data_IF_139264515441
#
_entry.id   IF_139264515441
#
_cell.length_a   1.000
_cell.length_b   1.000
_cell.length_c   1.000
_cell.angle_alpha   90.00
_cell.angle_beta   90.00
_cell.angle_gamma   90.00
#
_symmetry.space_group_name_H-M   'P 1'
#
loop_
_entity.id
_entity.type
_entity.pdbx_description
1 polymer ?
#
# COMPACT_ATOMS: atom_id res chain seq x y z
N UNK A 1 -6.51 -18.55 -12.75
CA UNK A 1 -7.61 -19.31 -11.78
C UNK A 1 -7.25 -19.44 -10.40
N UNK A 2 -5.81 -18.31 -10.02
CA UNK A 2 -5.25 -18.27 -8.26
C UNK A 2 -6.15 -17.05 -7.91
N UNK A 3 -6.31 -16.13 -8.29
CA UNK A 3 -6.26 -15.07 -7.64
C UNK A 3 -7.88 -15.15 -7.26
N UNK A 4 -8.61 -16.09 -7.47
CA UNK A 4 -10.38 -16.16 -6.72
C UNK A 4 -9.87 -17.60 -5.86
N UNK A 5 -8.87 -17.96 -5.58
CA UNK A 5 -8.94 -19.26 -4.50
C UNK A 5 -8.11 -18.66 -3.17
N UNK A 6 -7.29 -17.16 -3.57
CA UNK A 6 -7.11 -16.18 -1.79
C UNK A 6 -7.78 -15.62 -1.36
N UNK A 7 -8.59 -15.03 -2.69
CA UNK A 7 -9.95 -14.22 -1.95
C UNK A 7 -10.46 -14.89 -1.49
N UNK A 8 -10.96 -16.10 -1.33
CA UNK A 8 -11.62 -17.60 -0.87
C UNK A 8 -11.19 -17.60 0.79
N UNK A 9 -9.35 -17.91 0.74
CA UNK A 9 -9.31 -18.42 1.53
C UNK A 9 -9.03 -17.30 2.83
N UNK A 10 -8.67 -16.31 2.42
CA UNK A 10 -8.76 -14.82 3.12
C UNK A 10 -10.63 -14.73 3.46
N UNK A 11 -11.48 -14.92 2.85
CA UNK A 11 -12.96 -15.01 3.51
C UNK A 11 -12.70 -16.03 4.32
N UNK A 12 -12.59 -17.51 4.20
CA UNK A 12 -12.68 -18.34 5.19
C UNK A 12 -11.79 -18.52 6.03
N UNK A 13 -10.93 -17.38 6.68
CA UNK A 13 -9.92 -17.21 7.87
C UNK A 13 -10.71 -16.22 8.48
N UNK A 14 -10.84 -15.09 7.98
CA UNK A 14 -12.27 -14.23 8.33
C UNK A 14 -13.61 -15.05 8.72
N UNK A 15 -14.07 -15.74 8.26
CA UNK A 15 -15.26 -16.39 8.98
C UNK A 15 -14.65 -17.25 9.78
N UNK A 16 -13.40 -18.01 9.88
CA UNK A 16 -13.25 -18.84 11.27
C UNK A 16 -13.52 -17.79 12.03
N UNK A 17 -12.78 -16.77 12.33
CA UNK A 17 -12.30 -16.11 13.27
C UNK A 17 -13.54 -15.23 13.64
N UNK A 18 -14.70 -15.26 12.90
CA UNK A 18 -16.25 -14.66 13.58
C UNK A 18 -16.88 -15.95 14.13
N UNK A 19 -16.56 -17.10 13.38
CA UNK A 19 -17.37 -18.44 14.14
C UNK A 19 -16.32 -18.57 15.08
N UNK A 20 -15.34 -18.63 15.88
CA UNK A 20 -14.77 -18.19 16.91
C UNK A 20 -15.28 -17.79 17.76
N UNK A 21 -15.93 -16.62 18.23
CA UNK A 21 -16.57 -15.87 18.71
C UNK A 21 -18.25 -15.98 18.92
N UNK A 22 -18.86 -16.71 17.96
CA UNK A 22 -20.40 -16.92 17.69
C UNK A 22 -20.66 -18.30 18.87
N UNK A 23 -19.63 -18.86 19.50
CA UNK A 23 -19.69 -19.76 20.29
C UNK A 23 -19.30 -19.04 21.94
N UNK A 24 -20.45 -18.21 22.52
CA UNK A 24 -20.42 -17.83 23.92
C UNK A 24 -21.09 -18.83 24.02
N UNK A 25 -20.41 -19.42 24.86
CA UNK A 25 -21.21 -20.63 25.85
C UNK A 25 -22.56 -20.28 26.78
N UNK A 26 -23.85 -20.93 26.30
CA UNK A 26 -24.54 -20.67 27.47
C UNK A 26 -24.89 -20.13 29.13
N UNK A 27 -25.29 -19.79 29.41
CA UNK A 27 -25.28 -19.04 30.77
C UNK A 27 -26.30 -20.31 31.68
N UNK A 28 -25.66 -20.81 32.28
CA UNK A 28 -26.17 -21.55 33.51
C UNK A 28 -26.50 -20.68 34.49
N UNK A 29 -27.94 -20.82 35.00
CA UNK A 29 -28.78 -19.83 36.02
C UNK A 29 -27.77 -20.17 37.65
N UNK A 30 -26.99 -19.64 37.81
CA UNK A 30 -26.47 -19.25 38.78
C UNK A 30 -25.68 -18.24 38.71
N UNK A 31 -26.58 -17.01 38.84
CA UNK A 31 -25.01 -15.66 39.01
C UNK A 31 -24.72 -16.28 40.38
N UNK A 32 -23.56 -15.80 40.45
CA UNK A 32 -22.73 -14.99 41.75
C UNK A 32 -22.55 -13.79 41.29
N UNK A 33 -23.36 -13.14 42.43
CA UNK A 33 -22.96 -11.22 42.62
C UNK A 33 -21.61 -11.38 41.53
N UNK A 34 -21.71 -9.69 40.73
CA UNK A 34 -20.51 -9.59 40.22
C UNK A 34 -19.47 -8.67 40.82
N UNK A 35 -18.52 -9.61 41.71
CA UNK A 35 -17.57 -9.11 42.38
C UNK A 35 -16.50 -8.69 41.06
N UNK A 36 -16.88 -8.46 40.25
CA UNK A 36 -15.72 -7.93 39.23
C UNK A 36 -15.57 -6.49 38.76
N UNK A 37 -16.12 -6.35 39.80
CA UNK A 37 -15.63 -4.67 39.83
C UNK A 37 -15.29 -3.30 40.83
N UNK A 38 -14.62 -4.56 41.83
CA UNK A 38 -13.68 -3.48 42.64
C UNK A 38 -12.29 -2.89 42.35
N UNK A 39 -12.21 -1.68 41.93
CA UNK A 39 -11.14 -1.14 41.21
C UNK A 39 -9.78 -1.41 42.45
N UNK A 40 -8.93 -2.15 41.38
CA UNK A 40 -7.94 -2.77 42.49
C UNK A 40 -7.05 -1.71 43.08
N UNK A 41 -6.72 -1.58 44.37
CA UNK A 41 -6.20 -0.61 44.91
C UNK A 41 -4.39 -0.58 44.29
N UNK A 42 -4.09 0.61 43.65
CA UNK A 42 -2.43 0.77 43.39
C UNK A 42 -1.96 0.51 43.87
N UNK A 43 -1.06 -0.56 43.93
CA UNK A 43 0.29 -1.17 44.24
C UNK A 43 1.28 -0.26 44.31
N UNK A 44 2.03 -0.17 45.01
CA UNK A 44 3.50 0.98 45.07
C UNK A 44 3.94 1.18 43.49
N UNK A 45 3.59 0.35 42.26
CA UNK A 45 4.31 0.23 41.37
C UNK A 45 3.69 0.99 40.38
N UNK A 46 2.45 1.69 40.51
CA UNK A 46 1.13 2.27 39.79
C UNK A 46 1.66 2.74 38.66
N UNK A 47 3.17 3.02 38.34
CA UNK A 47 3.47 3.56 36.70
C UNK A 47 3.36 2.28 36.36
N UNK A 48 2.87 1.38 35.98
CA UNK A 48 3.03 -0.17 34.98
C UNK A 48 1.50 -0.23 34.94
N UNK A 49 0.70 0.17 35.67
CA UNK A 49 -0.86 -0.05 35.41
C UNK A 49 -1.15 1.01 34.93
N UNK A 50 -1.87 0.94 33.52
CA UNK A 50 -3.11 1.65 33.14
C UNK A 50 -3.85 2.31 34.42
N UNK A 51 -4.21 3.17 34.14
CA UNK A 51 -5.06 3.68 35.23
C UNK A 51 -6.17 3.08 34.28
N UNK A 52 -7.08 1.94 34.97
CA UNK A 52 -7.40 0.66 34.59
C UNK A 52 -8.65 1.19 33.24
N UNK A 53 -8.40 0.54 32.00
CA UNK A 53 -9.37 1.55 31.18
C UNK A 53 -10.29 -0.31 31.08
N UNK A 54 -10.68 -0.34 32.55
CA UNK A 54 -11.90 -1.25 32.60
C UNK A 54 -11.99 -2.51 32.14
N UNK A 55 -10.31 -2.99 32.16
CA UNK A 55 -9.51 -4.62 31.53
C UNK A 55 -9.73 -5.88 32.72
N UNK A 56 -11.00 -6.09 33.16
CA UNK A 56 -11.46 -7.13 33.95
C UNK A 56 -12.69 -7.98 33.63
N UNK A 57 -12.71 -7.49 32.43
CA UNK A 57 -14.38 -8.86 32.19
C UNK A 57 -14.02 -9.77 30.87
N UNK A 58 -14.29 -10.90 30.99
CA UNK A 58 -13.99 -11.66 29.39
C UNK A 58 -14.68 -11.69 29.01
N UNK A 59 -14.98 -10.15 28.21
CA UNK A 59 -15.37 -9.52 27.19
C UNK A 59 -14.95 -8.39 26.56
N UNK A 60 -13.65 -8.06 26.27
CA UNK A 60 -13.01 -7.11 25.56
C UNK A 60 -12.26 -7.11 24.43
N UNK A 61 -13.33 -7.68 23.47
CA UNK A 61 -13.25 -7.44 22.29
C UNK A 61 -13.60 -5.67 21.72
N UNK A 62 -12.80 -5.44 20.82
CA UNK A 62 -12.85 -4.03 19.92
C UNK A 62 -13.30 -4.77 18.64
N UNK A 63 -14.06 -3.85 17.61
CA UNK A 63 -14.16 -3.89 16.29
C UNK A 63 -13.53 -2.60 16.25
N UNK A 64 -12.79 -2.37 14.74
CA UNK A 64 -12.76 -0.61 14.22
C UNK A 64 -12.71 -0.90 12.68
N UNK A 65 -13.24 0.07 12.00
CA UNK A 65 -13.16 0.29 10.89
C UNK A 65 -12.30 1.59 10.37
N UNK A 66 -11.52 1.66 9.23
CA UNK A 66 -10.91 2.95 8.96
C UNK A 66 -11.33 3.13 7.16
N UNK A 67 -11.88 4.59 7.06
CA UNK A 67 -12.10 4.93 5.64
C UNK A 67 -11.01 5.44 4.68
N UNK A 68 -9.87 5.22 4.01
CA UNK A 68 -8.96 5.51 3.88
C UNK A 68 -8.92 6.38 2.39
N UNK A 69 -8.68 7.33 2.30
CA UNK A 69 -8.60 8.37 1.46
C UNK A 69 -6.43 8.94 0.82
N UNK A 70 -6.27 7.56 0.34
CA UNK A 70 -5.21 7.25 -0.38
C UNK A 70 -4.30 8.00 -1.44
N UNK A 71 -3.13 8.46 -1.37
CA UNK A 71 -2.86 9.11 -2.82
C UNK A 71 -1.58 8.32 -3.09
N UNK A 72 -2.07 7.02 -4.03
CA UNK A 72 -0.78 6.23 -4.52
C UNK A 72 0.53 6.86 -5.44
N UNK A 73 1.94 7.05 -4.81
CA UNK A 73 2.68 7.17 -5.74
C UNK A 73 3.88 6.25 -5.61
N UNK A 74 4.20 5.93 -7.16
CA UNK A 74 5.16 5.11 -7.68
C UNK A 74 6.28 5.49 -8.65
N UNK A 75 7.34 5.27 -8.40
CA UNK A 75 9.00 5.74 -8.75
C UNK A 75 9.15 5.03 -10.31
N UNK A 76 9.72 5.10 -11.49
CA UNK A 76 10.19 4.26 -12.41
C UNK A 76 8.53 3.83 -12.97
N UNK A 77 7.69 4.59 -13.29
CA UNK A 77 6.26 4.74 -13.82
C UNK A 77 6.29 6.03 -14.62
N UNK A 78 7.57 6.53 -15.02
CA UNK A 78 7.10 7.33 -16.25
C UNK A 78 7.44 7.17 -17.53
N UNK A 79 6.37 7.38 -18.55
CA UNK A 79 5.92 6.85 -20.04
C UNK A 79 7.08 7.84 -20.66
N UNK A 80 6.71 9.14 -20.35
CA UNK A 80 7.55 10.09 -21.47
C UNK A 80 8.15 11.04 -20.93
N UNK A 81 8.31 11.60 -21.73
CA UNK A 81 9.40 13.03 -21.27
C UNK A 81 8.76 14.36 -22.67
N UNK A 82 8.23 14.83 -22.14
CA UNK A 82 7.73 16.29 -22.86
C UNK A 82 9.02 17.23 -22.89
N UNK A 83 9.15 18.03 -24.15
CA UNK A 83 10.21 18.92 -24.63
C UNK A 83 9.79 19.90 -25.53
N UNK A 84 9.87 20.95 -24.85
CA UNK A 84 9.42 22.18 -26.10
C UNK A 84 10.47 22.61 -26.79
N UNK A 85 11.26 21.87 -27.75
CA UNK A 85 12.24 22.34 -28.58
C UNK A 85 12.24 21.86 -29.87
N UNK A 86 12.58 22.19 -30.99
CA UNK A 86 11.81 22.10 -32.68
C UNK A 86 13.46 21.07 -33.15
N UNK A 87 13.58 20.31 -32.33
CA UNK A 87 14.72 19.11 -33.09
C UNK A 87 14.62 17.85 -32.51
N UNK A 88 14.08 17.17 -32.68
CA UNK A 88 15.01 15.43 -32.00
C UNK A 88 16.00 15.43 -31.68
N UNK A 89 16.27 14.67 -31.02
CA UNK A 89 17.52 13.93 -30.43
C UNK A 89 18.75 14.86 -30.14
N UNK A 90 18.39 16.11 -29.83
CA UNK A 90 19.47 17.06 -29.95
C UNK A 90 19.84 17.14 -28.46
N UNK A 91 21.06 16.31 -27.82
CA UNK A 91 21.57 16.46 -26.09
C UNK A 91 22.89 17.49 -26.18
N UNK A 92 22.52 18.47 -24.64
CA UNK A 92 21.98 17.98 -23.68
C UNK A 92 20.38 18.53 -24.00
N UNK A 93 19.59 17.88 -22.90
CA UNK A 93 18.23 18.24 -22.75
C UNK A 93 18.06 19.37 -21.99
N UNK A 94 17.75 20.87 -22.60
CA UNK A 94 17.64 22.01 -22.70
C UNK A 94 16.50 22.27 -21.50
N UNK A 95 15.18 21.74 -22.05
CA UNK A 95 14.20 22.24 -20.90
C UNK A 95 13.30 20.71 -21.45
N UNK A 96 12.45 20.10 -20.32
CA UNK A 96 11.87 19.04 -20.26
C UNK A 96 11.14 18.47 -18.74
N UNK A 97 9.99 18.24 -19.48
CA UNK A 97 9.04 17.77 -18.09
C UNK A 97 8.76 15.96 -18.00
N UNK A 98 9.05 15.63 -17.24
CA UNK A 98 8.81 14.13 -17.25
C UNK A 98 7.19 13.47 -16.58
N UNK A 99 6.59 12.92 -17.58
CA UNK A 99 5.06 12.44 -17.23
C UNK A 99 5.26 11.28 -17.15
N UNK A 100 4.18 11.05 -15.62
CA UNK A 100 4.34 9.53 -15.19
C UNK A 100 3.47 9.71 -13.95
N UNK A 101 3.04 8.87 -12.64
CA UNK A 101 3.01 8.66 -11.78
C UNK A 101 3.96 8.26 -10.04
N UNK A 102 5.18 9.49 -10.72
CA UNK A 102 5.67 9.46 -9.63
C UNK A 102 6.06 11.09 -8.98
N UNK A 103 6.78 10.80 -7.87
CA UNK A 103 6.71 12.88 -7.07
C UNK A 103 6.83 13.81 -7.89
N UNK A 104 7.13 13.85 -9.20
CA UNK A 104 7.49 14.94 -9.48
C UNK A 104 6.32 14.73 -10.85
N UNK A 105 5.47 14.28 -11.21
CA UNK A 105 4.21 14.25 -12.01
C UNK A 105 3.04 15.06 -11.44
N UNK A 106 2.53 15.94 -12.49
CA UNK A 106 1.34 16.64 -12.03
C UNK A 106 -0.18 15.83 -11.88
N UNK A 107 0.10 14.62 -12.25
CA UNK A 107 -0.96 13.62 -12.55
C UNK A 107 -1.41 12.47 -11.79
N UNK A 108 -2.20 13.62 -10.13
CA UNK A 108 -2.47 12.73 -8.81
C UNK A 108 -4.03 12.98 -8.25
N UNK A 109 -3.95 11.52 -8.22
CA UNK A 109 -5.79 11.32 -7.77
C UNK A 109 -5.87 10.82 -6.56
N UNK A 110 -6.82 11.49 -6.18
CA UNK A 110 -7.38 10.81 -4.49
C UNK A 110 -7.61 8.89 -4.73
N UNK A 111 -7.50 8.62 -4.17
CA UNK A 111 -8.68 6.75 -4.27
C UNK A 111 -8.39 6.32 -2.81
N UNK A 112 -9.62 5.51 -2.76
CA UNK A 112 -10.58 4.99 -1.58
C UNK A 112 -10.33 3.82 -1.45
N UNK A 113 -9.78 3.14 0.32
CA UNK A 113 -9.65 2.22 0.53
C UNK A 113 -10.31 2.34 2.20
N UNK A 114 -9.93 0.37 2.39
CA UNK A 114 -10.66 0.75 3.90
C UNK A 114 -9.94 -0.16 4.32
N UNK A 115 -9.76 -0.35 5.79
CA UNK A 115 -9.07 -0.60 6.70
C UNK A 115 -10.10 -1.61 8.03
N UNK A 116 -10.16 -3.21 7.96
CA UNK A 116 -11.27 -3.34 9.07
C UNK A 116 -10.13 -4.46 10.02
N UNK A 117 -10.87 -4.05 11.33
CA UNK A 117 -9.86 -4.92 12.50
C UNK A 117 -10.55 -5.48 13.47
N UNK A 118 -10.01 -6.52 14.37
CA UNK A 118 -10.91 -6.67 15.48
C UNK A 118 -9.67 -7.17 16.25
N UNK A 119 -9.48 -6.44 17.17
CA UNK A 119 -9.04 -7.30 18.54
C UNK A 119 -9.57 -7.60 19.70
N UNK A 120 -8.82 -8.48 20.65
CA UNK A 120 -9.43 -8.25 22.10
C UNK A 120 -8.12 -8.96 23.20
N UNK A 121 -8.65 -8.24 24.38
CA UNK A 121 -7.64 -8.04 25.73
C UNK A 121 -7.64 -9.66 26.00
N UNK A 122 -6.04 -10.06 26.95
CA UNK A 122 -6.06 -11.65 27.44
C UNK A 122 -6.17 -10.49 28.89
N UNK A 123 -7.21 -11.60 29.86
CA UNK A 123 -7.52 -11.52 31.31
C UNK A 123 -6.20 -11.61 32.08
N UNK A 124 -5.38 -12.80 31.11
CA UNK A 124 -4.25 -13.25 32.46
C UNK A 124 -3.32 -12.31 32.31
N UNK A 125 -2.85 -11.19 31.46
CA UNK A 125 -1.96 -10.13 31.59
C UNK A 125 -2.09 -8.82 30.75
N UNK A 126 -3.13 -8.84 30.10
CA UNK A 126 -3.36 -7.42 29.78
C UNK A 126 -2.82 -7.17 27.96
N UNK A 127 -2.58 -8.28 27.40
CA UNK A 127 -2.20 -8.71 25.95
C UNK A 127 -2.93 -8.36 25.29
N UNK A 128 -2.93 -7.55 24.19
CA UNK A 128 -3.92 -7.16 23.13
C UNK A 128 -3.45 -8.08 21.99
N UNK A 129 -4.20 -8.87 21.32
CA UNK A 129 -4.09 -9.57 20.00
C UNK A 129 -4.67 -8.51 19.32
N UNK A 130 -4.30 -8.04 17.93
CA UNK A 130 -5.02 -7.53 17.04
C UNK A 130 -4.99 -8.12 15.82
N UNK A 131 -5.94 -8.54 15.14
CA UNK A 131 -5.79 -8.73 13.65
C UNK A 131 -6.68 -7.39 12.73
N UNK A 132 -5.61 -7.31 11.67
CA UNK A 132 -6.07 -5.65 10.70
C UNK A 132 -5.53 -6.44 9.56
N UNK A 133 -6.88 -5.82 8.35
CA UNK A 133 -6.96 -6.10 7.30
C UNK A 133 -7.24 -5.00 6.43
N UNK A 134 -5.67 -4.60 5.56
CA UNK A 134 -6.19 -2.87 4.79
C UNK A 134 -6.26 -3.47 3.49
N UNK A 135 -7.04 -3.08 2.79
CA UNK A 135 -7.55 -2.97 1.34
C UNK A 135 -7.73 -1.78 0.20
N UNK A 136 -6.91 -1.23 -0.55
CA UNK A 136 -6.67 -0.01 -1.51
C UNK A 136 -6.80 -0.49 -3.03
N UNK A 137 -7.83 -0.21 -3.64
CA UNK A 137 -7.76 -0.03 -4.84
C UNK A 137 -7.29 1.19 -5.71
N UNK A 138 -5.93 0.95 -5.94
CA UNK A 138 -5.40 1.78 -7.42
C UNK A 138 -5.53 1.41 -8.84
N UNK A 139 -6.18 2.88 -9.24
CA UNK A 139 -6.04 2.97 -10.82
C UNK A 139 -5.70 4.98 -11.43
N UNK A 140 -4.81 4.83 -12.30
CA UNK A 140 -4.59 6.07 -12.53
C UNK A 140 -4.60 6.20 -14.14
N UNK A 141 -5.08 7.09 -14.74
CA UNK A 141 -4.69 7.28 -15.78
C UNK A 141 -4.55 8.96 -16.38
N UNK A 142 -3.19 9.05 -17.31
CA UNK A 142 -2.68 9.98 -17.65
C UNK A 142 -2.46 9.99 -19.07
N UNK A 143 -2.65 10.74 -19.63
CA UNK A 143 -2.86 11.33 -21.68
C UNK A 143 -1.69 12.59 -21.02
N UNK A 144 -0.63 12.73 -22.15
CA UNK A 144 -0.03 13.66 -22.66
C UNK A 144 -0.04 13.57 -24.54
N UNK A 145 -0.47 14.70 -24.68
CA UNK A 145 -0.38 14.78 -26.60
C UNK A 145 0.55 16.24 -26.49
N UNK A 146 1.23 15.85 -27.59
CA UNK A 146 2.15 17.34 -28.03
C UNK A 146 1.57 18.34 -29.14
N UNK A 147 0.99 18.92 -28.66
CA UNK A 147 0.05 19.94 -29.47
C UNK A 147 0.73 21.20 -29.99
N UNK A 148 2.27 21.14 -30.55
CA UNK A 148 3.09 22.34 -30.75
C UNK A 148 4.48 21.83 -32.09
N UNK A 149 5.41 22.45 -31.83
CA UNK A 149 6.86 21.90 -32.31
C UNK A 149 7.59 21.26 -31.42
N UNK A 150 7.21 20.67 -30.11
CA UNK A 150 8.27 19.93 -29.40
C UNK A 150 8.56 18.79 -30.04
N UNK A 151 9.04 17.64 -28.91
CA UNK A 151 9.13 16.53 -29.14
C UNK A 151 8.47 15.61 -27.64
N UNK A 152 8.06 14.61 -27.93
CA UNK A 152 8.27 13.16 -26.75
C UNK A 152 8.76 12.02 -27.06
N UNK A 153 9.56 12.07 -25.81
CA UNK A 153 10.45 10.82 -25.91
C UNK A 153 9.43 9.53 -25.02
N UNK A 154 9.81 8.72 -25.40
CA UNK A 154 9.53 7.11 -24.81
C UNK A 154 9.96 7.04 -23.96
N UNK A 155 10.20 6.67 -22.98
CA UNK A 155 11.05 5.68 -22.11
C UNK A 155 10.54 4.37 -21.57
N UNK A 156 9.33 3.68 -22.21
CA UNK A 156 9.35 2.12 -22.65
C UNK A 156 9.61 1.42 -24.11
N UNK A 157 10.04 2.38 -24.92
CA UNK A 157 10.46 2.07 -25.99
C UNK A 157 12.02 1.94 -26.22
N UNK A 158 11.94 0.58 -26.59
CA UNK A 158 13.18 0.25 -26.77
C UNK A 158 14.62 0.43 -27.64
N UNK A 159 15.50 1.44 -27.40
CA UNK A 159 16.35 1.83 -28.70
C UNK A 159 16.41 1.14 -29.79
N UNK A 160 16.32 1.98 -31.16
CA UNK A 160 16.71 1.28 -32.47
C UNK A 160 17.83 1.81 -32.29
N UNK A 161 18.98 0.17 -32.58
CA UNK A 161 19.81 0.55 -32.82
C UNK A 161 20.02 0.69 -34.63
N UNK A 162 20.44 1.64 -34.94
CA UNK A 162 20.69 1.92 -36.27
C UNK A 162 19.87 3.37 -36.77
N UNK A 163 18.62 4.17 -36.04
CA UNK A 163 18.06 5.18 -36.48
C UNK A 163 18.81 5.91 -36.66
N UNK A 164 19.69 6.26 -38.15
CA UNK A 164 20.33 7.35 -38.27
C UNK A 164 19.57 8.56 -38.85
N UNK A 165 17.99 8.75 -38.82
CA UNK A 165 17.58 9.07 -39.99
C UNK A 165 15.84 9.35 -39.99
N UNK A 166 15.28 8.86 -38.64
CA UNK A 166 14.11 9.34 -38.12
C UNK A 166 13.86 9.56 -36.25
N UNK A 167 14.26 10.49 -35.84
CA UNK A 167 13.33 10.21 -34.24
C UNK A 167 12.11 10.06 -34.36
N UNK A 168 12.28 9.09 -33.51
CA UNK A 168 10.41 8.98 -33.15
C UNK A 168 9.54 9.92 -32.79
N UNK A 169 8.95 10.39 -33.42
CA UNK A 169 8.55 11.75 -33.46
C UNK A 169 6.76 11.04 -32.73
N UNK A 170 6.78 11.26 -31.69
CA UNK A 170 5.66 10.89 -30.54
C UNK A 170 4.75 12.35 -30.41
N UNK A 171 3.42 11.78 -31.13
CA UNK A 171 2.22 12.89 -31.06
C UNK A 171 1.70 12.59 -29.48
N UNK A 172 1.26 11.68 -29.54
CA UNK A 172 0.24 11.36 -27.88
C UNK A 172 0.87 10.36 -27.67
N UNK A 173 1.09 10.66 -25.83
CA UNK A 173 1.23 9.38 -24.90
C UNK A 173 0.11 9.30 -24.35
N UNK A 174 -0.15 8.11 -23.67
CA UNK A 174 -1.12 7.81 -22.71
C UNK A 174 -0.72 6.10 -21.57
N UNK A 175 -1.16 6.41 -20.56
CA UNK A 175 -0.38 5.67 -19.46
C UNK A 175 -1.45 5.62 -18.49
N UNK A 176 -2.07 3.81 -18.27
CA UNK A 176 -2.49 3.64 -17.25
C UNK A 176 -2.21 2.92 -16.26
N UNK A 177 -2.02 2.55 -14.96
CA UNK A 177 -1.46 2.47 -14.25
C UNK A 177 -3.14 1.81 -13.44
N UNK A 178 -2.96 0.31 -12.90
CA UNK A 178 -4.19 -0.06 -12.00
C UNK A 178 -3.49 -0.94 -10.91
N UNK A 179 -3.81 -0.96 -9.69
CA UNK A 179 -3.27 -2.76 -9.00
C UNK A 179 -4.52 -2.70 -8.03
N UNK A 180 -4.19 -3.47 -6.71
CA UNK A 180 -4.64 -4.21 -6.07
C UNK A 180 -3.15 -4.16 -4.70
N UNK A 181 -3.75 -3.51 -3.24
CA UNK A 181 -3.28 -3.31 -1.97
C UNK A 181 -3.91 -4.19 -1.35
N UNK A 182 -3.47 -4.90 -0.74
CA UNK A 182 -3.92 -5.80 0.72
C UNK A 182 -2.79 -6.16 1.52
N UNK A 183 -3.28 -5.90 2.82
CA UNK A 183 -2.46 -6.18 3.98
C UNK A 183 -3.44 -6.83 5.04
N UNK A 184 -2.81 -8.05 5.30
CA UNK A 184 -3.35 -8.71 6.77
C UNK A 184 -1.71 -8.74 7.49
N UNK A 185 -2.55 -8.10 9.06
CA UNK A 185 -1.90 -8.25 10.34
C UNK A 185 -2.24 -8.68 11.28
N UNK A 186 -1.52 -9.71 11.83
CA UNK A 186 -1.50 -10.44 13.06
C UNK A 186 -0.71 -9.65 13.92
N UNK A 187 -1.00 -9.06 14.87
CA UNK A 187 -0.32 -8.26 16.15
C UNK A 187 -0.61 -9.10 17.51
N UNK A 188 0.47 -8.66 18.31
CA UNK A 188 0.17 -8.72 19.84
C UNK A 188 1.44 -7.52 20.97
N UNK A 189 0.32 -7.12 21.31
CA UNK A 189 1.12 -6.47 22.19
C UNK A 189 0.67 -5.60 23.61
N UNK A 190 1.06 -4.96 24.47
CA UNK A 190 0.88 -4.73 25.92
C UNK A 190 1.12 -3.32 25.58
N UNK A 191 -0.30 -2.46 26.28
CA UNK A 191 -0.24 -1.26 26.11
C UNK A 191 0.07 -0.58 27.59
N UNK A 192 1.08 0.65 27.91
CA UNK A 192 1.46 0.81 29.17
C UNK A 192 1.16 2.48 29.21
N UNK A 193 0.76 2.94 30.56
CA UNK A 193 0.97 4.08 30.51
C UNK A 193 2.41 4.76 30.74
N UNK A 194 2.97 5.25 30.43
CA UNK A 194 4.81 6.27 30.37
C UNK A 194 4.09 6.99 31.76
N UNK A 195 3.27 7.68 30.96
CA UNK A 195 3.05 8.87 32.59
C UNK A 195 1.55 9.07 32.38
N UNK A 196 1.12 9.89 33.23
CA UNK A 196 -0.61 10.38 33.13
C UNK A 196 -1.09 10.61 32.11
N UNK A 197 -0.27 11.09 31.14
CA UNK A 197 -0.78 11.68 29.60
C UNK A 197 -0.85 11.10 29.02
N UNK A 198 0.66 10.11 28.82
CA UNK A 198 1.28 9.49 27.66
C UNK A 198 1.22 7.77 27.50
N UNK A 199 -0.02 7.11 26.72
CA UNK A 199 0.17 6.26 26.83
C UNK A 199 0.62 5.40 25.55
N UNK A 200 1.91 4.33 25.90
CA UNK A 200 2.44 3.21 25.04
C UNK A 200 2.04 2.36 25.06
N UNK A 201 2.03 1.86 23.23
CA UNK A 201 1.29 0.87 22.79
C UNK A 201 2.59 0.12 21.93
N UNK A 202 3.44 -0.49 21.91
CA UNK A 202 4.24 -1.27 21.58
C UNK A 202 3.76 -2.38 21.08
N UNK A 203 3.81 -3.10 19.82
CA UNK A 203 3.60 -4.12 19.45
C UNK A 203 4.33 -4.75 18.44
N UNK A 204 4.00 -6.34 18.03
CA UNK A 204 5.04 -6.85 17.11
C UNK A 204 3.91 -8.08 16.55
N UNK A 205 4.49 -8.34 15.57
CA UNK A 205 3.51 -9.57 14.81
C UNK A 205 4.26 -10.01 13.36
N UNK A 206 3.35 -10.64 13.00
CA UNK A 206 3.17 -10.90 11.64
C UNK A 206 2.65 -10.10 10.49
N UNK A 207 3.25 -9.60 9.55
CA UNK A 207 2.55 -8.70 8.20
C UNK A 207 2.69 -10.10 6.74
N UNK A 208 1.59 -10.09 6.22
CA UNK A 208 0.92 -10.72 5.08
C UNK A 208 1.10 -9.60 3.97
N UNK A 209 1.95 -9.56 2.89
CA UNK A 209 1.54 -8.49 1.78
C UNK A 209 0.48 -9.35 0.57
N UNK A 210 0.06 -8.33 0.22
CA UNK A 210 -0.11 -8.80 -1.10
C UNK A 210 -0.83 -7.34 -1.86
N UNK A 211 0.24 -7.38 -3.42
CA UNK A 211 0.40 -6.19 -3.85
C UNK A 211 0.51 -6.62 -5.70
N UNK A 212 -0.71 -6.93 -6.60
CA UNK A 212 -1.04 -6.77 -7.56
C UNK A 212 -0.91 -5.21 -8.27
N UNK A 213 -0.20 -5.32 -9.43
CA UNK A 213 0.06 -4.40 -10.56
C UNK A 213 0.37 -4.31 -11.79
N UNK A 214 -0.82 -3.64 -12.02
CA UNK A 214 -0.97 -4.01 -14.23
C UNK A 214 -0.66 -2.43 -14.47
N UNK A 215 0.64 -2.23 -15.14
CA UNK A 215 0.82 -1.06 -16.10
C UNK A 215 0.74 -1.11 -17.48
N UNK A 216 -0.09 -0.55 -17.94
CA UNK A 216 -0.26 0.23 -19.68
C UNK A 216 0.26 1.34 -20.23
N UNK A 217 1.31 1.30 -21.02
CA UNK A 217 1.79 2.46 -21.38
C UNK A 217 0.90 2.16 -23.14
N UNK A 218 0.54 3.47 -24.08
CA UNK A 218 0.30 3.43 -24.91
C UNK A 218 0.81 4.85 -25.66
N UNK A 219 1.76 4.02 -27.05
CA UNK A 219 2.42 5.33 -27.75
C UNK A 219 1.63 5.35 -29.05
N UNK A 220 1.44 6.90 -29.50
CA UNK A 220 1.16 7.29 -30.94
C UNK A 220 2.14 7.86 -31.62
N UNK A 221 2.28 7.42 -32.74
CA UNK A 221 3.44 7.98 -33.68
C UNK A 221 2.36 8.48 -35.01
N UNK A 222 2.32 9.32 -35.59
CA UNK A 222 1.96 9.74 -36.37
C UNK A 222 0.43 9.86 -36.83
N UNK A 223 -0.48 9.02 -35.54
CA UNK A 223 -1.71 8.96 -34.99
C UNK A 223 -2.65 7.46 -36.22
N UNK A 224 -0.96 7.15 -36.39
CA UNK A 224 -1.55 5.74 -37.29
C UNK A 224 -0.76 4.46 -36.62
N UNK A 225 -0.05 4.54 -35.94
CA UNK A 225 1.15 3.62 -35.46
C UNK A 225 0.73 3.69 -33.96
N UNK A 226 -0.18 2.82 -33.09
CA UNK A 226 -0.39 2.20 -31.89
C UNK A 226 0.40 1.66 -30.98
N UNK A 227 1.62 1.88 -30.53
CA UNK A 227 2.41 0.57 -29.62
C UNK A 227 1.91 0.49 -28.22
N UNK A 228 1.70 -0.82 -27.90
CA UNK A 228 1.35 -1.06 -26.42
C UNK A 228 2.31 -1.52 -25.57
N UNK A 229 2.74 -1.01 -24.37
CA UNK A 229 3.39 -1.83 -23.51
C UNK A 229 2.72 -2.25 -22.31
N UNK A 230 2.76 -3.52 -21.92
CA UNK A 230 2.48 -3.95 -21.29
C UNK A 230 2.72 -4.24 -20.15
N UNK A 231 3.32 -3.72 -18.79
CA UNK A 231 3.81 -4.60 -17.58
C UNK A 231 2.93 -4.60 -16.19
N UNK A 232 3.33 -6.15 -15.55
CA UNK A 232 2.55 -5.93 -14.19
C UNK A 232 4.09 -6.79 -13.71
N UNK A 233 3.47 -6.56 -12.30
CA UNK A 233 4.29 -6.81 -11.08
C UNK A 233 3.49 -7.24 -10.00
N UNK A 234 3.46 -8.28 -9.72
CA UNK A 234 2.78 -9.03 -8.85
C UNK A 234 3.71 -9.82 -8.08
N UNK A 235 3.41 -9.22 -6.46
CA UNK A 235 4.27 -9.19 -5.48
C UNK A 235 3.41 -9.62 -4.05
N UNK A 236 3.91 -10.99 -3.50
CA UNK A 236 2.85 -11.76 -2.52
C UNK A 236 4.51 -11.68 -1.26
N UNK A 237 4.09 -11.24 0.07
CA UNK A 237 5.11 -11.60 1.09
C UNK A 237 4.61 -11.81 2.59
N UNK A 238 5.55 -12.43 3.33
CA UNK A 238 5.10 -12.30 4.38
C UNK A 238 6.42 -12.65 5.50
N UNK A 239 5.98 -11.49 6.55
CA UNK A 239 7.36 -11.26 7.45
C UNK A 239 7.05 -10.42 8.57
N UNK A 240 7.74 -10.09 9.55
CA UNK A 240 7.97 -9.87 10.71
C UNK A 240 7.02 -8.42 10.68
N UNK A 241 6.67 -7.33 11.34
CA UNK A 241 6.12 -6.46 11.97
C UNK A 241 6.33 -5.79 13.20
N UNK A 242 6.87 -4.79 13.42
CA UNK A 242 6.86 -4.06 14.83
C UNK A 242 5.84 -2.69 14.39
N UNK A 243 5.26 -2.71 15.46
CA UNK A 243 4.85 -1.05 15.31
C UNK A 243 4.16 -0.60 16.66
N UNK A 244 4.32 0.82 17.21
CA UNK A 244 3.97 1.60 18.25
C UNK A 244 3.27 2.57 17.79
N UNK A 245 2.41 2.45 18.77
CA UNK A 245 1.16 3.95 18.94
C UNK A 245 1.44 4.45 20.46
N UNK A 246 1.37 5.43 19.92
CA UNK A 246 1.93 6.73 21.33
C UNK A 246 0.41 7.68 21.28
N UNK A 247 -0.05 7.78 22.57
CA UNK A 247 -1.16 8.45 22.78
C UNK A 247 -1.22 9.38 23.98
N UNK A 248 -1.10 10.87 23.56
CA UNK A 248 -1.26 12.00 24.63
C UNK A 248 -2.50 12.52 24.86
N UNK A 249 -3.14 12.03 26.22
CA UNK A 249 -4.09 12.43 26.40
C UNK A 249 -4.62 14.04 27.01
N UNK A 250 -5.31 15.06 26.65
CA UNK A 250 -5.26 16.69 26.36
C UNK A 250 -6.54 16.49 27.07
N UNK A 251 -7.34 15.86 27.51
CA UNK A 251 -8.49 16.27 28.76
C UNK A 251 -9.94 15.68 27.65
N UNK A 252 -11.14 15.88 28.47
CA UNK A 252 -12.45 15.18 28.07
C UNK A 252 -12.84 14.71 26.85
N UNK A 253 -11.52 13.59 26.87
CA UNK A 253 -11.84 12.67 25.79
C UNK A 253 -11.24 12.62 24.74
N UNK A 254 -10.69 14.07 24.58
CA UNK A 254 -9.60 14.04 23.13
C UNK A 254 -8.49 13.60 23.37
N UNK A 255 -7.50 13.04 22.88
CA UNK A 255 -5.84 12.88 21.91
C UNK A 255 -5.25 13.19 21.18
N UNK A 256 -4.33 13.87 21.56
CA UNK A 256 -3.29 13.17 20.00
C UNK A 256 -2.80 11.73 19.67
N UNK A 257 -3.05 11.05 18.69
CA UNK A 257 -2.39 9.93 19.03
C UNK A 257 -1.06 10.23 17.81
N UNK A 258 -0.03 9.58 17.51
CA UNK A 258 0.66 8.66 16.45
C UNK A 258 0.99 7.78 16.26
N UNK A 259 1.28 6.76 15.26
CA UNK A 259 1.70 5.41 14.91
C UNK A 259 2.49 5.36 14.34
N UNK A 260 3.53 4.14 14.35
CA UNK A 260 5.13 4.20 13.34
C UNK A 260 5.06 2.57 13.08
N UNK A 261 5.06 1.79 12.56
CA UNK A 261 5.00 0.95 12.19
C UNK A 261 6.03 0.17 10.78
N UNK A 262 6.59 -0.99 10.74
CA UNK A 262 7.89 -1.17 9.98
C UNK A 262 7.88 -2.56 10.17
N UNK A 263 8.19 -3.10 8.95
CA UNK A 263 7.83 -4.84 8.39
C UNK A 263 9.04 -4.83 7.53
N UNK A 264 9.44 -6.14 7.77
CA UNK A 264 10.63 -6.75 6.39
C UNK A 264 9.59 -8.03 6.43
N UNK A 265 9.51 -8.19 4.89
CA UNK A 265 9.01 -8.88 4.20
C UNK A 265 9.35 -9.71 3.55
N UNK A 266 9.54 -10.99 3.93
CA UNK A 266 10.42 -11.59 2.48
C UNK A 266 9.19 -12.29 1.58
N UNK A 267 9.50 -12.32 0.68
CA UNK A 267 8.38 -12.26 -0.83
C UNK A 267 8.68 -13.00 -2.23
N UNK A 268 8.12 -13.02 -3.02
CA UNK A 268 7.94 -13.43 -4.49
C UNK A 268 7.15 -12.14 -5.51
N UNK A 269 8.39 -11.81 -6.32
CA UNK A 269 7.76 -11.10 -7.55
C UNK A 269 7.79 -12.17 -8.90
N UNK A 270 6.67 -11.95 -9.10
CA UNK A 270 6.58 -12.33 -10.26
C UNK A 270 6.13 -11.17 -11.54
N UNK A 271 7.52 -10.90 -12.90
CA UNK A 271 6.99 -10.07 -13.34
C UNK A 271 7.28 -10.30 -14.77
N UNK A 272 5.81 -9.44 -15.40
CA UNK A 272 5.51 -9.94 -16.71
C UNK A 272 5.80 -8.42 -17.23
N UNK A 273 6.68 -8.63 -18.63
CA UNK A 273 6.59 -7.38 -19.72
C UNK A 273 6.59 -7.46 -21.19
N UNK A 274 5.54 -7.13 -22.01
CA UNK A 274 5.58 -7.56 -23.29
C UNK A 274 5.07 -5.96 -23.84
N UNK A 275 6.00 -6.06 -25.43
CA UNK A 275 5.47 -4.67 -26.10
C UNK A 275 4.93 -5.20 -27.41
N UNK A 276 3.46 -4.86 -27.26
CA UNK A 276 2.45 -5.59 -28.93
C UNK A 276 3.36 -4.41 -30.08
N UNK A 277 3.55 -4.83 -30.94
CA UNK A 277 3.68 -4.68 -32.92
C UNK A 277 2.33 -4.38 -33.31
N UNK A 278 1.91 -2.90 -34.00
CA UNK A 278 0.48 -3.04 -34.81
C UNK A 278 1.29 -4.03 -35.96
N UNK A 279 0.40 -5.05 -36.46
CA UNK A 279 0.28 -6.31 -37.22
C UNK A 279 0.59 -5.36 -38.96
N UNK A 280 0.57 -4.18 -38.86
CA UNK A 280 0.38 -3.58 -40.32
C UNK A 280 1.63 -2.83 -40.70
N UNK A 281 2.65 -2.40 -39.87
CA UNK A 281 4.07 -1.78 -39.99
C UNK A 281 5.11 -2.72 -40.55
N UNK A 282 4.61 -3.37 -41.82
CA UNK A 282 5.74 -3.51 -42.75
C UNK A 282 6.82 -1.52 -43.11
N UNK A 283 6.93 -1.13 -42.13
CA UNK A 283 8.09 -0.11 -42.63
C UNK A 283 9.20 -0.66 -43.05
N UNK A 284 9.46 -1.47 -44.56
CA UNK A 284 10.64 -2.06 -45.42
C UNK A 284 11.25 -3.22 -44.80
N UNK A 285 11.41 -4.87 -45.89
CA UNK A 285 11.77 -5.37 -45.61
C UNK A 285 13.27 -5.95 -43.37
N UNK A 286 13.81 -4.72 -43.85
CA UNK A 286 14.87 -4.53 -43.22
C UNK A 286 14.58 -3.88 -41.72
N UNK A 287 13.21 -2.91 -41.38
CA UNK A 287 12.99 -2.85 -40.10
C UNK A 287 12.37 -3.64 -39.65
N UNK A 288 12.76 -4.51 -38.54
CA UNK A 288 11.97 -5.07 -37.79
C UNK A 288 11.97 -4.59 -36.79
N UNK A 289 10.69 -4.16 -36.33
CA UNK A 289 10.23 -3.39 -35.06
C UNK A 289 9.86 -4.39 -33.94
N UNK A 290 11.64 -4.39 -32.84
CA UNK A 290 11.65 -5.41 -31.98
C UNK A 290 10.03 -5.67 -31.09
N UNK A 291 9.66 -6.66 -30.89
CA UNK A 291 8.83 -7.16 -29.65
C UNK A 291 9.64 -7.77 -28.70
N UNK A 292 9.29 -6.98 -27.59
CA UNK A 292 9.65 -7.84 -26.17
C UNK A 292 9.35 -8.75 -25.34
N UNK A 293 9.58 -10.20 -25.04
CA UNK A 293 8.61 -10.28 -24.03
C UNK A 293 9.91 -11.00 -22.94
N UNK A 294 9.22 -10.13 -21.54
CA UNK A 294 10.33 -10.71 -20.39
C UNK A 294 9.08 -11.20 -19.25
N UNK A 295 9.86 -12.23 -18.94
CA UNK A 295 8.94 -13.08 -17.63
C UNK A 295 10.47 -13.06 -16.56
N UNK A 296 10.03 -12.41 -15.59
CA UNK A 296 11.35 -12.77 -14.32
C UNK A 296 10.40 -13.37 -13.04
N UNK A 297 11.50 -13.78 -12.42
CA UNK A 297 10.72 -14.45 -10.85
C UNK A 297 11.33 -14.43 -9.88
N UNK A 298 11.71 -13.55 -8.70
CA UNK A 298 12.93 -13.88 -7.83
C UNK A 298 12.18 -13.95 -6.53
N UNK A 299 13.08 -13.74 -5.47
CA UNK A 299 12.91 -13.54 -3.72
C UNK A 299 13.27 -12.24 -3.71
N UNK A 300 12.74 -11.52 -2.75
CA UNK A 300 13.88 -10.78 -2.34
C UNK A 300 12.43 -10.03 -0.74
N UNK A 301 13.51 -9.62 -0.20
CA UNK A 301 13.10 -9.18 1.34
C UNK A 301 12.60 -7.20 0.63
N UNK A 302 11.32 -7.48 1.05
CA UNK A 302 11.05 -5.75 0.79
C UNK A 302 10.64 -4.83 2.02
N UNK A 303 11.30 -4.13 2.50
CA UNK A 303 11.05 -3.38 3.84
C UNK A 303 9.08 -2.51 3.60
N UNK A 304 9.17 -2.17 4.89
CA UNK A 304 7.70 -1.00 4.53
C UNK A 304 7.56 -0.74 6.08
N UNK A 305 7.63 0.79 5.62
CA UNK A 305 7.12 1.52 6.82
C UNK A 305 6.11 2.20 6.39
N UNK A 306 5.25 2.55 7.87
CA UNK A 306 4.07 3.95 7.91
C UNK A 306 4.64 4.54 9.67
N UNK A 307 4.08 5.55 8.86
CA UNK A 307 3.72 6.87 10.00
C UNK A 307 2.74 7.27 9.91
N UNK A 308 1.92 7.79 11.31
CA UNK A 308 0.74 7.94 10.79
C UNK A 308 0.49 9.60 12.55
N UNK A 309 0.37 10.49 12.28
CA UNK A 309 -0.30 11.26 13.47
C UNK A 309 -2.18 12.11 13.29
N UNK A 310 -2.15 11.96 14.19
CA UNK A 310 -3.58 12.23 14.51
C UNK A 310 -4.51 12.60 15.52
N UNK A 311 -5.94 13.04 15.96
CA UNK A 311 -6.40 13.50 16.69
C UNK A 311 -7.51 12.23 17.24
N UNK A 312 -7.98 11.43 18.19
CA UNK A 312 -8.40 10.74 18.79
C UNK A 312 -9.38 10.91 19.74
N UNK A 313 -10.92 11.06 19.96
CA UNK A 313 -11.96 11.03 21.03
C UNK A 313 -12.61 10.28 21.34
N UNK A 314 -12.53 9.63 22.59
CA UNK A 314 -13.09 8.55 23.37
C UNK A 314 -14.09 9.14 23.95
N UNK A 315 -15.07 8.04 24.06
CA UNK A 315 -16.05 8.55 25.21
C UNK A 315 -16.88 7.16 25.79
N UNK A 316 -16.97 6.97 27.37
CA UNK A 316 -17.58 5.82 28.00
C UNK A 316 -18.76 5.96 27.84
N UNK A 317 -19.78 4.73 27.96
CA UNK A 317 -21.33 4.26 27.94
C UNK A 317 -21.38 3.35 29.05
N UNK A 318 -22.79 3.33 29.37
CA UNK A 318 -23.13 2.79 30.64
C UNK A 318 -22.33 2.13 31.77
N UNK A 319 -22.14 2.91 32.45
CA UNK A 319 -21.03 3.32 33.52
C UNK A 319 -19.63 2.46 33.10
N UNK A 320 -19.36 2.89 32.03
CA UNK A 320 -17.48 2.49 31.79
C UNK A 320 -17.65 0.93 30.78
N UNK A 321 -18.53 0.44 30.55
CA UNK A 321 -18.83 -1.07 29.64
C UNK A 321 -18.55 -0.39 28.92
N UNK A 322 -18.59 0.62 27.74
CA UNK A 322 -18.59 0.10 26.85
C UNK A 322 -17.63 1.75 26.18
N UNK A 323 -17.01 1.54 25.12
CA UNK A 323 -16.10 2.56 24.97
C UNK A 323 -16.30 2.54 23.29
N UNK A 324 -16.13 4.38 23.10
CA UNK A 324 -16.43 4.70 21.41
C UNK A 324 -15.10 5.66 21.03
N UNK A 325 -14.85 5.40 20.08
CA UNK A 325 -13.84 5.80 19.83
C UNK A 325 -13.45 6.32 18.18
N UNK A 326 -13.60 7.47 17.45
CA UNK A 326 -13.33 8.58 16.97
C UNK A 326 -11.77 8.73 16.60
N UNK A 327 -11.53 8.33 15.48
CA UNK A 327 -9.95 8.82 15.38
C UNK A 327 -10.28 9.78 13.58
N UNK A 328 -9.47 10.95 13.59
CA UNK A 328 -9.32 11.22 12.46
C UNK A 328 -7.84 11.76 12.01
N UNK A 329 -6.90 11.31 11.11
CA UNK A 329 -5.50 11.63 11.21
C UNK A 329 -4.80 11.43 9.89
N UNK A 330 -3.82 11.75 9.48
CA UNK A 330 -2.89 11.54 7.84
C UNK A 330 -1.87 10.73 8.27
N UNK A 331 -1.85 9.74 7.44
CA UNK A 331 -0.41 8.66 7.26
C UNK A 331 0.18 8.68 6.22
N UNK A 332 1.09 8.16 6.14
CA UNK A 332 2.40 7.78 5.35
C UNK A 332 2.62 6.38 5.02
N UNK A 333 2.71 5.81 3.98
CA UNK A 333 2.92 4.43 3.88
C UNK A 333 3.80 4.33 2.59
N UNK A 334 4.99 3.73 3.26
CA UNK A 334 6.02 3.64 2.00
C UNK A 334 6.44 2.37 1.89
N UNK A 335 6.89 1.67 0.49
CA UNK A 335 7.29 0.40 0.21
C UNK A 335 8.57 0.63 -0.62
N UNK A 336 9.52 0.12 -0.30
CA UNK A 336 11.12 0.52 -0.94
C UNK A 336 11.07 -0.59 -2.03
N UNK A 337 11.62 -0.32 -3.25
CA UNK A 337 12.01 -1.06 -4.43
C UNK A 337 10.83 -1.81 -4.96
N UNK A 338 8.98 -1.59 -4.97
CA UNK A 338 8.31 -2.20 -5.33
C UNK A 338 7.79 -2.41 -6.90
N UNK A 339 8.37 -1.31 -7.77
CA UNK A 339 8.97 -1.24 -8.53
C UNK A 339 9.99 -2.13 -9.63
N UNK A 340 9.40 -3.30 -10.07
CA UNK A 340 10.91 -3.97 -10.55
C UNK A 340 10.89 -4.41 -12.15
N UNK A 341 9.93 -3.14 -12.97
CA UNK A 341 10.04 -3.13 -14.28
C UNK A 341 11.48 -2.59 -14.59
N UNK A 342 11.96 -3.10 -16.08
CA UNK A 342 12.91 -3.29 -16.65
C UNK A 342 13.27 -2.08 -17.76
N UNK A 343 13.91 -0.76 -17.52
CA UNK A 343 13.80 -0.27 -18.82
C UNK A 343 14.58 -0.22 -19.75
N UNK A 344 14.92 -0.07 -21.10
CA UNK A 344 15.99 -0.02 -21.69
C UNK A 344 16.52 1.35 -22.42
N UNK A 345 17.69 1.48 -22.16
CA UNK A 345 18.60 2.48 -22.28
C UNK A 345 19.77 2.46 -23.57
N UNK A 346 20.34 1.47 -23.60
CA UNK A 346 21.10 1.25 -24.61
C UNK A 346 20.32 -0.04 -25.74
N UNK A 347 21.45 0.04 -26.70
CA UNK A 347 21.13 -1.16 -27.91
C UNK A 347 21.69 -2.51 -27.31
N UNK A 348 22.32 -2.25 -26.18
CA UNK A 348 23.44 -3.31 -25.24
C UNK A 348 21.89 -4.22 -24.29
N UNK A 349 21.18 -5.31 -24.53
CA UNK A 349 20.52 -5.37 -23.65
C UNK A 349 21.37 -6.26 -22.21
N UNK A 350 22.67 -5.87 -22.00
CA UNK A 350 23.26 -6.21 -21.12
C UNK A 350 23.83 -4.91 -20.17
N UNK A 351 23.51 -3.75 -20.86
CA UNK A 351 23.67 -2.73 -20.15
C UNK A 351 22.55 -2.59 -18.96
N UNK A 352 23.28 -3.03 -17.86
CA UNK A 352 22.47 -2.77 -16.28
C UNK A 352 23.02 -1.44 -15.91
N UNK A 353 22.06 -0.14 -15.73
CA UNK A 353 22.42 0.47 -14.80
C UNK A 353 21.89 0.30 -13.41
#
# INVERSE_FOLDING_TARGET
MKNKFLSKALFSLAAILFSASAIAIPKDPCAPTDVCCEEPMPGPFAFSYPKDIGLACPRDFYVHGEFLLMKPSEEGLEYAIDQDYTTANTFPLLNGKVKGFSTNSDEWDWRYGFRAGFGFYNIHDAWNFSADWTYIKIKSDSEVSNGGTGFLLPLFYPPIANSTDDGINLHNASSRWSGDYSTLDIMMGKPYHVSRYFVSNPMFGVRVGFIDQDYHVRYFQNDRFERNVWLKNDYWGAGLRGSYEGQFILGSGFSFYGKMAFALLFGKFDISQQSENPTTAVISPNNLLYEYKLEDSFYSVQPNAELGLGVAWNRYFHQNQYQVSVKVGYEFHHWWDQNQARKFFDGDPTAND
#
